data_IF_579799138612
#
_entry.id   IF_579799138612
#
_cell.length_a   1.000
_cell.length_b   1.000
_cell.length_c   1.000
_cell.angle_alpha   90.00
_cell.angle_beta   90.00
_cell.angle_gamma   90.00
#
_symmetry.space_group_name_H-M   'P 1'
#
loop_
_entity.id
_entity.type
_entity.pdbx_description
1 polymer ?
#
# COMPACT_ATOMS: atom_id res chain seq x y z
N UNK A 1 4.52 -18.42 18.10
CA UNK A 1 4.90 -17.00 19.05
C UNK A 1 3.23 -16.96 19.28
N UNK A 2 3.28 -17.59 20.64
CA UNK A 2 1.49 -17.97 21.77
C UNK A 2 1.04 -16.54 21.76
N UNK A 3 -0.59 -16.96 21.39
CA UNK A 3 -1.82 -15.75 21.70
C UNK A 3 -0.94 -15.12 23.04
N UNK A 4 -0.73 -13.38 23.36
CA UNK A 4 -0.98 -13.15 24.39
C UNK A 4 -2.53 -13.00 25.41
N UNK A 5 -2.54 -13.56 26.58
CA UNK A 5 -3.73 -13.41 27.06
C UNK A 5 -3.80 -11.99 27.48
N UNK A 6 -4.79 -11.29 27.75
CA UNK A 6 -5.15 -9.68 28.11
C UNK A 6 -4.17 -9.10 28.89
N UNK A 7 -4.14 -10.40 29.87
CA UNK A 7 -3.08 -9.82 31.46
C UNK A 7 -2.26 -9.75 31.11
N UNK A 8 -1.33 -10.66 30.25
CA UNK A 8 0.06 -10.97 30.23
C UNK A 8 0.18 -9.41 29.15
N UNK A 9 -0.58 -9.16 28.30
CA UNK A 9 -0.55 -7.58 27.83
C UNK A 9 -0.37 -6.90 28.47
N UNK A 10 -1.62 -6.65 29.66
CA UNK A 10 -1.00 -5.45 30.67
C UNK A 10 -0.07 -5.84 31.35
N UNK A 11 0.35 -6.62 31.61
CA UNK A 11 1.72 -6.31 32.41
C UNK A 11 2.55 -6.61 31.84
N UNK A 12 2.69 -6.30 29.96
CA UNK A 12 3.81 -5.60 29.64
C UNK A 12 4.04 -4.55 29.02
N UNK A 13 2.59 -3.69 28.90
CA UNK A 13 2.63 -2.64 29.15
C UNK A 13 2.93 -1.85 29.95
N UNK A 14 2.49 -2.28 31.30
CA UNK A 14 2.48 -1.90 32.65
C UNK A 14 4.30 -1.75 33.10
N UNK A 15 5.00 -2.62 32.80
CA UNK A 15 6.01 -2.65 32.78
C UNK A 15 6.91 -1.97 31.91
N UNK A 16 6.57 -1.99 30.42
CA UNK A 16 7.29 -0.88 29.98
C UNK A 16 7.00 0.80 29.94
N UNK A 17 5.45 0.87 30.67
CA UNK A 17 5.33 2.65 31.23
C UNK A 17 5.69 3.09 32.61
N UNK A 18 6.30 1.85 33.37
CA UNK A 18 6.74 2.09 34.84
C UNK A 18 7.21 3.48 34.85
N UNK A 19 7.72 4.03 33.40
CA UNK A 19 8.87 5.19 33.43
C UNK A 19 8.13 6.51 32.96
N UNK A 20 6.56 6.55 32.23
CA UNK A 20 6.07 7.95 31.76
C UNK A 20 5.40 8.06 32.49
N UNK A 21 4.96 7.35 33.97
CA UNK A 21 3.51 7.91 34.80
C UNK A 21 2.15 7.42 33.92
N UNK A 22 2.35 6.77 33.02
CA UNK A 22 1.23 6.41 32.74
C UNK A 22 0.67 4.95 33.21
N UNK A 23 -0.12 4.80 34.46
CA UNK A 23 -0.43 3.38 34.59
C UNK A 23 -1.73 2.87 34.01
N UNK A 24 -1.81 1.99 33.68
CA UNK A 24 -3.05 0.79 33.27
C UNK A 24 -3.74 0.41 34.00
N UNK A 25 -4.62 0.75 34.64
CA UNK A 25 -5.82 -0.01 35.41
C UNK A 25 -6.19 -1.39 35.10
N UNK A 26 -6.24 -2.08 36.28
CA UNK A 26 -6.58 -3.61 35.62
C UNK A 26 -7.49 -4.05 36.41
N UNK A 27 -8.83 -3.22 36.94
CA UNK A 27 -9.71 -3.51 37.63
C UNK A 27 -11.40 -4.18 36.36
N UNK A 28 -11.87 -4.72 35.98
CA UNK A 28 -12.46 -5.98 34.99
C UNK A 28 -12.62 -5.14 33.20
N UNK A 29 -12.78 -6.28 32.87
CA UNK A 29 -12.88 -6.32 31.82
C UNK A 29 -12.14 -5.30 30.82
N UNK A 30 -10.43 -5.79 30.08
CA UNK A 30 -9.48 -5.03 29.64
C UNK A 30 -10.28 -3.85 28.68
N UNK A 31 -10.50 -2.35 29.16
CA UNK A 31 -11.24 -1.65 28.08
C UNK A 31 -9.88 -1.07 27.03
N UNK A 32 -9.49 -2.44 26.40
CA UNK A 32 -8.50 -1.97 25.48
C UNK A 32 -8.69 -0.24 24.56
N UNK A 33 -10.17 0.06 24.34
CA UNK A 33 -10.16 1.56 23.72
C UNK A 33 -10.07 2.37 24.69
N UNK A 34 -10.31 2.33 26.27
CA UNK A 34 -9.78 3.55 26.80
C UNK A 34 -8.20 3.33 26.54
N UNK A 35 -7.66 2.43 27.03
CA UNK A 35 -6.35 2.26 27.08
C UNK A 35 -5.57 2.80 25.38
N UNK A 36 -6.12 3.00 24.29
CA UNK A 36 -5.38 3.00 23.08
C UNK A 36 -6.01 4.43 23.14
N UNK A 37 -7.02 5.44 23.48
CA UNK A 37 -7.60 6.75 23.71
C UNK A 37 -6.62 7.13 24.53
N UNK A 38 -6.08 6.58 25.71
CA UNK A 38 -5.42 7.41 26.59
C UNK A 38 -3.69 7.31 25.98
N UNK A 39 -3.16 6.55 25.29
CA UNK A 39 -1.96 6.36 24.37
C UNK A 39 -2.07 7.79 23.29
N UNK A 40 -2.88 7.61 22.52
CA UNK A 40 -3.63 8.25 21.28
C UNK A 40 -4.07 10.24 21.75
N UNK A 41 -4.19 10.20 22.89
CA UNK A 41 -4.54 11.49 23.18
C UNK A 41 -3.09 12.00 23.57
N UNK A 42 -2.37 11.22 24.00
CA UNK A 42 -1.01 12.26 24.27
C UNK A 42 0.07 12.05 22.85
N UNK A 43 -0.75 11.14 21.77
CA UNK A 43 0.25 11.85 20.71
C UNK A 43 -0.23 13.22 20.12
N UNK A 44 0.84 14.33 20.51
CA UNK A 44 0.54 15.64 20.45
C UNK A 44 1.23 16.30 19.23
N UNK A 45 2.14 15.55 18.76
CA UNK A 45 3.58 16.18 17.67
C UNK A 45 3.78 15.76 15.96
N UNK A 46 3.70 16.31 15.17
CA UNK A 46 4.34 15.39 14.27
C UNK A 46 5.30 14.32 13.82
N UNK A 47 4.89 13.85 13.72
CA UNK A 47 6.24 12.23 13.71
C UNK A 47 7.21 12.34 12.51
N UNK A 48 7.74 13.58 12.42
CA UNK A 48 9.01 13.94 12.03
C UNK A 48 9.78 13.18 12.53
N UNK A 49 9.98 12.78 13.61
CA UNK A 49 11.52 12.07 14.20
C UNK A 49 10.69 11.17 14.82
N UNK A 50 11.37 10.24 15.24
CA UNK A 50 10.53 8.83 16.59
C UNK A 50 10.59 9.15 17.74
N UNK A 51 9.38 9.55 18.02
CA UNK A 51 9.13 9.78 19.68
C UNK A 51 9.02 8.81 20.48
N UNK A 52 9.10 9.07 22.09
CA UNK A 52 8.48 7.89 22.73
C UNK A 52 7.50 7.62 22.52
N UNK A 53 6.23 8.48 22.15
CA UNK A 53 4.70 8.12 22.12
C UNK A 53 4.60 7.75 20.74
N UNK A 54 5.32 7.83 20.01
CA UNK A 54 4.95 7.54 18.35
C UNK A 54 5.27 5.73 18.72
N UNK A 55 6.48 5.10 19.19
CA UNK A 55 6.91 4.37 19.36
C UNK A 55 6.08 3.60 20.23
N UNK A 56 4.96 4.33 21.28
CA UNK A 56 3.81 3.67 21.94
C UNK A 56 2.85 2.99 21.14
N UNK A 57 2.35 3.56 20.03
CA UNK A 57 1.22 3.95 19.02
C UNK A 57 1.83 2.61 18.44
N UNK A 58 3.27 2.51 17.73
CA UNK A 58 3.48 1.75 16.57
C UNK A 58 3.17 0.13 17.74
N UNK A 59 3.59 0.31 19.02
CA UNK A 59 3.83 -0.49 19.53
C UNK A 59 2.29 -1.44 20.06
N UNK A 60 1.55 -0.70 20.39
CA UNK A 60 -0.20 -0.87 20.72
C UNK A 60 -0.66 -1.56 19.62
N UNK A 61 -0.45 -1.07 18.46
CA UNK A 61 -1.20 -1.32 17.19
C UNK A 61 -0.81 -2.59 16.85
N UNK A 62 0.64 -3.58 16.68
CA UNK A 62 1.82 -4.36 16.64
C UNK A 62 1.22 -5.53 17.89
N UNK A 63 0.50 -5.61 19.04
CA UNK A 63 0.16 -5.82 20.46
C UNK A 63 -1.09 -6.45 20.00
N UNK A 64 -2.31 -5.49 19.87
CA UNK A 64 -3.42 -5.45 19.65
C UNK A 64 -3.73 -6.30 18.36
N UNK A 65 -2.70 -6.32 17.39
CA UNK A 65 -2.68 -7.59 15.91
C UNK A 65 -3.30 -8.79 16.55
N UNK A 66 -1.93 -8.95 17.75
CA UNK A 66 -2.03 -10.44 17.92
C UNK A 66 -3.70 -10.88 19.10
N UNK A 67 -4.62 -10.15 19.47
CA UNK A 67 -5.57 -10.46 20.05
C UNK A 67 -6.97 -10.34 19.00
N UNK A 68 -8.33 -11.17 19.82
CA UNK A 68 -8.82 -11.54 19.00
C UNK A 68 -9.74 -10.11 19.00
N UNK A 69 -10.26 -9.13 18.20
CA UNK A 69 -11.20 -8.30 18.88
C UNK A 69 -12.24 -8.04 18.25
N UNK A 70 -13.54 -7.39 18.95
CA UNK A 70 -14.96 -7.87 18.16
C UNK A 70 -14.95 -6.61 17.67
N UNK A 71 -15.98 -6.16 16.85
CA UNK A 71 -16.44 -5.08 15.28
C UNK A 71 -16.05 -3.95 16.36
N UNK A 72 -16.70 -3.61 17.92
CA UNK A 72 -16.76 -2.52 18.36
C UNK A 72 -15.11 -1.50 18.25
N UNK A 73 -14.05 -2.54 18.97
CA UNK A 73 -12.81 -2.50 19.09
C UNK A 73 -12.34 -2.51 18.10
N UNK A 74 -12.61 -2.94 17.07
CA UNK A 74 -11.78 -2.71 15.70
C UNK A 74 -11.90 -1.40 15.30
N UNK A 75 -13.18 -1.02 14.81
CA UNK A 75 -13.80 0.33 14.21
C UNK A 75 -13.13 1.42 15.10
N UNK A 76 -13.51 1.32 16.21
CA UNK A 76 -12.74 2.54 17.36
C UNK A 76 -11.13 2.84 17.16
N UNK A 77 -10.55 1.58 17.04
CA UNK A 77 -8.83 1.58 16.76
C UNK A 77 -9.10 2.37 15.45
N UNK A 78 -9.48 1.90 14.58
CA UNK A 78 -9.60 2.45 13.02
C UNK A 78 -9.66 3.84 12.77
N UNK A 79 -10.79 4.15 13.26
CA UNK A 79 -11.24 5.68 13.69
C UNK A 79 -9.98 6.69 14.33
N UNK A 80 -9.50 5.82 15.36
CA UNK A 80 -8.43 6.88 16.00
C UNK A 80 -6.93 7.22 15.27
N UNK A 81 -7.00 5.20 14.05
CA UNK A 81 -5.54 5.96 13.30
C UNK A 81 -6.69 6.87 12.03
N UNK A 82 -7.77 7.10 11.33
CA UNK A 82 -7.89 7.80 10.69
C UNK A 82 -7.90 8.97 11.08
N UNK A 83 -8.03 9.56 12.51
CA UNK A 83 -8.21 10.73 12.93
C UNK A 83 -7.04 11.32 13.27
N UNK A 84 -6.10 10.49 13.03
CA UNK A 84 -4.31 11.03 13.15
C UNK A 84 -3.62 11.08 12.05
N UNK A 85 -4.00 10.15 10.92
CA UNK A 85 -3.86 10.47 9.61
C UNK A 85 -4.29 11.92 9.51
N UNK A 86 -5.39 12.13 9.58
CA UNK A 86 -6.31 13.68 9.02
C UNK A 86 -5.14 14.76 9.94
N UNK A 87 -4.80 14.15 11.31
CA UNK A 87 -3.91 15.62 11.46
C UNK A 87 -2.86 15.61 11.55
N UNK A 88 -2.06 14.46 10.37
CA UNK A 88 -0.68 14.96 9.87
C UNK A 88 0.12 13.91 10.83
N UNK A 89 -0.41 13.28 11.89
CA UNK A 89 0.43 12.46 13.05
C UNK A 89 1.26 11.43 13.09
N UNK A 90 0.61 10.68 11.76
CA UNK A 90 0.97 9.02 11.80
C UNK A 90 1.97 8.87 10.22
N UNK A 91 2.97 9.95 10.11
CA UNK A 91 3.86 9.62 8.88
C UNK A 91 4.43 8.12 8.77
N UNK A 92 5.01 8.07 10.16
CA UNK A 92 6.08 6.98 10.10
C UNK A 92 5.08 5.31 10.88
N UNK A 93 3.78 5.23 11.09
CA UNK A 93 3.10 4.66 11.61
C UNK A 93 2.25 3.78 10.62
N UNK A 94 2.19 3.83 9.20
CA UNK A 94 1.63 3.67 8.06
C UNK A 94 1.98 1.58 8.62
N UNK A 95 2.89 1.28 8.74
CA UNK A 95 3.39 -0.17 8.28
C UNK A 95 2.58 -0.81 9.54
N UNK A 96 2.77 -0.09 10.67
CA UNK A 96 2.07 -0.48 12.06
C UNK A 96 0.63 -0.96 11.69
N UNK A 97 0.27 0.08 11.21
CA UNK A 97 -1.44 0.41 11.09
C UNK A 97 -1.82 -0.86 9.92
N UNK A 98 -0.63 -1.15 9.14
CA UNK A 98 -0.78 -2.08 7.73
C UNK A 98 -0.87 -3.73 8.60
N UNK A 99 0.30 -3.71 9.31
CA UNK A 99 0.21 -4.80 9.93
C UNK A 99 -0.79 -5.36 10.60
N UNK A 100 -1.53 -4.34 11.34
CA UNK A 100 -2.48 -4.45 12.63
C UNK A 100 -3.56 -5.12 11.84
N UNK A 101 -3.90 -4.08 10.70
CA UNK A 101 -5.19 -4.76 9.59
C UNK A 101 -4.97 -5.99 9.04
N UNK A 102 -4.07 -6.38 8.23
CA UNK A 102 -3.59 -7.51 7.91
C UNK A 102 -3.12 -8.81 8.65
N UNK A 103 -2.95 -8.67 10.33
CA UNK A 103 -3.33 -9.67 11.00
C UNK A 103 -4.46 -9.92 11.05
N UNK A 104 -5.46 -8.63 11.61
CA UNK A 104 -6.70 -8.84 12.13
C UNK A 104 -7.34 -9.94 11.00
N UNK A 105 -7.51 -9.01 9.79
CA UNK A 105 -8.12 -9.86 8.05
C UNK A 105 -7.37 -11.68 8.22
N UNK A 106 -5.89 -11.71 8.42
CA UNK A 106 -5.68 -13.07 8.37
C UNK A 106 -6.21 -13.96 9.69
N UNK A 107 -6.96 -14.06 10.65
CA UNK A 107 -7.20 -14.00 11.46
C UNK A 107 -9.01 -14.76 11.28
N UNK A 108 -9.57 -13.51 10.47
CA UNK A 108 -10.99 -13.44 10.49
C UNK A 108 -11.07 -14.62 9.35
N UNK A 109 -9.75 -14.51 7.96
CA UNK A 109 -10.24 -15.81 7.39
C UNK A 109 -9.47 -17.45 7.37
N UNK A 110 -8.81 -17.30 8.68
CA UNK A 110 -8.29 -18.58 9.01
C UNK A 110 -9.82 -19.39 10.32
N UNK A 111 -9.96 -18.77 11.10
CA UNK A 111 -10.61 -19.20 11.95
C UNK A 111 -12.24 -19.54 11.73
N UNK A 112 -12.54 -18.65 11.14
CA UNK A 112 -14.17 -19.11 10.57
C UNK A 112 -14.71 -18.86 11.60
N UNK A 113 -14.68 -17.73 12.63
CA UNK A 113 -15.01 -17.30 13.27
C UNK A 113 -15.76 -15.30 13.33
N UNK A 114 -16.84 -14.74 14.17
CA UNK A 114 -17.57 -13.66 13.98
C UNK A 114 -16.62 -12.44 13.19
N UNK A 115 -17.40 -12.05 12.37
CA UNK A 115 -18.06 -10.57 12.20
C UNK A 115 -17.29 -9.74 12.34
N UNK A 116 -15.70 -9.27 12.27
CA UNK A 116 -15.32 -8.31 11.41
C UNK A 116 -15.97 -7.62 10.28
N UNK A 117 -16.40 -6.95 10.05
CA UNK A 117 -16.26 -5.85 8.85
C UNK A 117 -15.75 -5.03 8.94
N UNK A 118 -14.80 -5.71 7.51
CA UNK A 118 -13.78 -4.31 7.31
C UNK A 118 -14.50 -3.15 6.56
N UNK A 119 -15.52 -2.86 6.18
CA UNK A 119 -15.68 -1.87 4.90
C UNK A 119 -15.18 -0.81 6.00
N UNK A 120 -15.20 -0.60 7.10
CA UNK A 120 -14.63 0.95 7.97
C UNK A 120 -13.41 1.39 7.32
N UNK A 121 -12.47 0.44 7.10
CA UNK A 121 -11.34 0.56 6.14
C UNK A 121 -10.86 1.74 5.07
N UNK A 122 -12.38 2.57 4.06
CA UNK A 122 -12.47 2.84 3.80
C UNK A 122 -12.06 4.62 4.13
N UNK A 123 -12.54 4.29 5.18
CA UNK A 123 -12.10 5.79 6.22
C UNK A 123 -10.59 5.72 6.28
N UNK A 124 -9.58 5.21 6.11
CA UNK A 124 -7.98 4.79 6.06
C UNK A 124 -7.92 5.32 4.71
N UNK A 125 -8.53 4.76 4.07
CA UNK A 125 -8.21 5.17 2.56
C UNK A 125 -8.32 6.46 1.74
N UNK A 126 -9.86 6.94 2.07
CA UNK A 126 -10.20 8.18 1.56
C UNK A 126 -9.30 9.58 2.31
N UNK A 127 -9.11 9.24 3.76
CA UNK A 127 -8.18 10.08 4.78
C UNK A 127 -6.95 10.35 3.74
N UNK A 128 -6.57 8.87 3.36
CA UNK A 128 -4.92 8.94 2.91
C UNK A 128 -4.51 9.82 1.31
N UNK A 129 -5.92 9.01 0.65
CA UNK A 129 -6.45 10.26 -0.75
C UNK A 129 -6.51 11.31 -0.78
N UNK A 130 -7.22 12.29 0.58
CA UNK A 130 -7.42 13.53 0.88
C UNK A 130 -5.82 14.14 1.26
N UNK A 131 -5.14 13.44 1.70
CA UNK A 131 -3.64 13.89 2.45
C UNK A 131 -2.87 13.70 1.01
N UNK A 132 -2.67 12.95 0.17
CA UNK A 132 -2.15 12.60 -0.77
C UNK A 132 -2.42 14.14 -1.96
N UNK A 133 -3.66 14.12 -1.99
CA UNK A 133 -4.28 15.23 -2.80
C UNK A 133 -3.73 17.06 -1.90
N UNK A 134 -3.81 16.99 -1.17
CA UNK A 134 -3.28 18.17 -0.72
C UNK A 134 -2.24 18.44 -0.63
N UNK A 135 -1.11 17.82 -0.06
CA UNK A 135 0.63 17.65 -0.34
C UNK A 135 1.14 16.48 -1.27
N UNK A 136 0.98 16.55 -2.72
CA UNK A 136 1.37 15.14 -3.40
C UNK A 136 2.71 14.88 -2.95
N UNK A 137 3.91 15.67 -3.22
CA UNK A 137 5.18 15.30 -3.07
C UNK A 137 5.39 14.68 -1.61
N UNK A 138 4.75 15.81 -0.65
CA UNK A 138 5.32 15.17 0.76
C UNK A 138 4.59 13.79 0.98
N UNK A 139 3.79 13.55 0.59
CA UNK A 139 3.07 12.42 0.74
C UNK A 139 2.65 11.13 -0.02
N UNK A 140 3.86 11.11 -1.23
CA UNK A 140 4.42 10.03 -2.21
C UNK A 140 4.96 9.37 -1.56
N UNK A 141 6.08 9.37 -0.38
CA UNK A 141 6.69 8.70 -0.03
C UNK A 141 6.17 7.24 0.95
N UNK A 142 5.06 7.82 1.46
CA UNK A 142 4.39 7.13 1.99
C UNK A 142 3.88 5.79 1.28
N UNK A 143 4.02 5.55 -0.35
CA UNK A 143 3.29 4.86 -1.16
C UNK A 143 4.40 4.07 -1.43
N UNK A 144 6.14 4.94 -1.12
CA UNK A 144 7.02 4.50 -1.49
C UNK A 144 7.96 3.37 -0.30
N UNK A 145 7.88 2.28 -0.35
CA UNK A 145 8.62 1.32 1.10
C UNK A 145 7.71 0.36 1.90
N UNK A 146 6.23 0.58 1.72
CA UNK A 146 5.43 -0.57 3.04
C UNK A 146 4.47 -1.03 2.21
N UNK A 147 4.14 -2.08 2.03
CA UNK A 147 3.05 -2.82 1.73
C UNK A 147 1.71 -2.70 2.22
N UNK A 148 1.53 -1.71 2.99
CA UNK A 148 0.48 -1.63 4.01
C UNK A 148 -0.64 -0.99 2.80
N UNK A 149 -0.33 0.03 1.98
CA UNK A 149 -1.31 0.37 1.08
C UNK A 149 -2.07 -1.05 0.54
N UNK A 150 -1.53 -1.46 -0.74
CA UNK A 150 -1.48 -2.28 -1.36
C UNK A 150 -2.37 -3.99 -0.29
N UNK A 151 -1.93 -4.17 0.85
CA UNK A 151 -3.03 -4.96 1.38
C UNK A 151 -3.74 -3.89 1.97
N UNK A 152 -3.94 -2.92 2.68
CA UNK A 152 -4.94 -1.81 3.01
C UNK A 152 -6.30 -2.24 1.19
N UNK A 153 -5.82 -1.76 0.31
CA UNK A 153 -6.64 -1.70 -0.94
C UNK A 153 -7.07 -3.45 -1.32
N UNK A 154 -6.20 -4.25 -1.21
CA UNK A 154 -6.54 -5.89 -1.19
C UNK A 154 -7.76 -6.19 -0.37
N UNK A 155 -7.51 -5.92 0.74
CA UNK A 155 -8.79 -6.51 1.95
C UNK A 155 -10.08 -5.63 1.77
N UNK A 156 -10.09 -4.24 1.04
CA UNK A 156 -11.18 -3.54 0.31
C UNK A 156 -12.07 -3.72 -0.63
N UNK A 157 -11.04 -4.19 -1.72
CA UNK A 157 -11.35 -5.19 -3.11
C UNK A 157 -12.17 -5.90 -2.21
N UNK A 158 -11.71 -7.02 -1.53
CA UNK A 158 -12.75 -8.13 -0.78
C UNK A 158 -13.63 -7.89 -0.15
N UNK A 159 -13.39 -6.90 0.87
CA UNK A 159 -15.32 -6.64 1.36
C UNK A 159 -15.88 -5.82 0.43
N UNK A 160 -15.62 -5.37 -0.66
CA UNK A 160 -16.58 -4.88 -1.77
C UNK A 160 -17.07 -5.75 -2.72
N UNK A 161 -16.25 -6.63 -3.03
CA UNK A 161 -16.60 -8.06 -3.95
C UNK A 161 -18.06 -8.60 -2.33
N UNK A 162 -17.75 -8.60 -1.26
CA UNK A 162 -18.88 -9.40 -0.25
C UNK A 162 -19.96 -8.51 -0.04
N UNK A 163 -19.86 -7.20 0.44
CA UNK A 163 -20.76 -6.35 1.04
C UNK A 163 -21.35 -5.61 -0.30
N UNK A 164 -20.76 -5.47 -1.37
CA UNK A 164 -21.79 -4.71 -2.46
C UNK A 164 -21.59 -3.03 -2.33
N UNK A 165 -20.14 -2.57 -1.27
CA UNK A 165 -19.98 -1.23 -1.29
C UNK A 165 -20.42 -0.06 -2.13
N UNK A 166 -21.31 0.90 -2.02
CA UNK A 166 -21.28 2.14 -2.97
C UNK A 166 -20.24 3.03 -2.90
N UNK A 167 -19.61 3.79 -3.53
CA UNK A 167 -18.98 5.18 -2.55
C UNK A 167 -19.73 6.46 -2.91
N UNK A 168 -19.66 6.86 -1.82
CA UNK A 168 -20.20 8.34 -1.36
C UNK A 168 -19.93 9.49 -2.70
N UNK A 169 -20.67 10.50 -2.41
CA UNK A 169 -20.01 11.65 -3.38
C UNK A 169 -18.74 12.69 -3.13
N UNK A 170 -18.25 11.99 -2.03
CA UNK A 170 -17.34 12.61 -1.37
C UNK A 170 -15.80 11.77 -1.63
N UNK A 171 -16.35 10.54 -1.65
CA UNK A 171 -15.08 9.59 -2.32
C UNK A 171 -15.00 9.51 -3.47
N UNK A 172 -15.93 9.59 -4.29
CA UNK A 172 -16.11 10.20 -5.89
C UNK A 172 -15.29 11.17 -5.95
N UNK A 173 -15.48 12.36 -5.34
CA UNK A 173 -14.60 13.87 -6.07
C UNK A 173 -13.56 13.25 -5.41
N UNK A 174 -13.02 12.67 -4.75
CA UNK A 174 -11.75 12.84 -4.09
C UNK A 174 -10.40 11.78 -4.82
N UNK A 175 -11.44 10.49 -5.72
CA UNK A 175 -11.00 10.16 -6.67
C UNK A 175 -10.32 10.86 -7.76
N UNK A 176 -11.63 11.34 -8.60
CA UNK A 176 -11.91 12.25 -9.94
C UNK A 176 -10.49 13.41 -9.39
N UNK A 177 -10.38 13.73 -8.69
CA UNK A 177 -9.63 15.10 -7.89
C UNK A 177 -8.17 14.19 -8.26
N UNK A 178 -8.14 13.31 -7.49
CA UNK A 178 -6.72 12.31 -7.45
C UNK A 178 -6.24 12.13 -8.83
N UNK A 179 -6.92 11.70 -9.87
CA UNK A 179 -7.00 11.58 -11.13
C UNK A 179 -6.22 12.83 -11.88
N UNK A 180 -6.50 13.63 -11.72
CA UNK A 180 -6.88 15.05 -12.16
C UNK A 180 -5.26 15.88 -11.83
N UNK A 181 -4.70 15.67 -10.55
CA UNK A 181 -3.47 15.76 -10.29
C UNK A 181 -2.73 15.51 -10.36
N UNK A 182 -2.77 13.67 -10.41
CA UNK A 182 -1.71 12.55 -11.06
C UNK A 182 -1.80 13.55 -12.73
N UNK A 183 -2.19 13.26 -13.11
CA UNK A 183 -2.46 13.91 -14.54
C UNK A 183 -1.32 15.41 -14.75
N UNK A 184 -1.19 16.19 -13.83
CA UNK A 184 -0.42 17.70 -13.87
C UNK A 184 1.30 17.31 -13.67
N UNK A 185 1.48 15.26 -13.23
CA UNK A 185 2.55 15.22 -12.54
C UNK A 185 3.97 14.85 -13.75
N UNK A 186 5.25 14.60 -13.60
CA UNK A 186 5.71 14.27 -14.70
C UNK A 186 5.62 12.57 -14.88
N UNK A 187 5.66 12.28 -16.20
CA UNK A 187 5.15 11.24 -16.81
C UNK A 187 5.60 10.05 -15.97
N UNK A 188 6.76 9.81 -15.08
CA UNK A 188 7.35 8.85 -14.40
C UNK A 188 6.68 8.64 -13.27
N UNK A 189 6.60 9.72 -12.62
CA UNK A 189 5.62 10.03 -11.46
C UNK A 189 3.97 9.39 -11.55
N UNK A 190 3.18 9.86 -13.43
CA UNK A 190 2.00 9.32 -13.04
C UNK A 190 1.86 7.63 -13.62
N UNK A 191 2.67 7.10 -14.33
CA UNK A 191 3.21 5.41 -14.21
C UNK A 191 3.79 4.86 -12.92
N UNK A 192 4.35 5.31 -12.51
CA UNK A 192 4.49 5.03 -10.18
C UNK A 192 3.31 4.94 -9.84
N UNK A 193 2.39 6.18 -9.36
CA UNK A 193 1.33 6.17 -9.08
C UNK A 193 0.02 5.46 -9.39
N UNK A 194 -0.02 4.78 -11.12
CA UNK A 194 -0.79 3.90 -11.49
C UNK A 194 -0.97 2.79 -11.21
N UNK A 195 1.10 2.53 -11.26
CA UNK A 195 1.06 0.77 -10.38
C UNK A 195 0.62 0.90 -8.78
N UNK A 196 1.19 1.70 -8.30
CA UNK A 196 1.28 1.50 -6.88
C UNK A 196 -0.38 1.66 -6.13
N UNK A 197 -0.81 2.01 -6.76
CA UNK A 197 -2.36 3.27 -6.37
C UNK A 197 -3.70 2.51 -6.92
N UNK A 198 -3.52 3.16 -8.39
CA UNK A 198 -4.86 3.58 -9.11
C UNK A 198 -5.42 2.29 -9.74
N UNK A 199 -4.28 0.94 -10.23
CA UNK A 199 -4.65 0.00 -10.71
C UNK A 199 -5.48 -0.58 -9.45
N UNK A 200 -5.21 -0.60 -8.24
CA UNK A 200 -5.78 -1.38 -7.21
C UNK A 200 -6.55 -0.53 -6.42
N UNK A 201 -7.04 0.82 -6.87
CA UNK A 201 -8.36 1.71 -6.46
C UNK A 201 -9.58 0.99 -7.62
N UNK A 202 -9.06 0.97 -9.05
CA UNK A 202 -10.55 0.33 -9.69
C UNK A 202 -11.09 -0.12 -9.60
N UNK A 203 -10.72 -1.39 -8.90
CA UNK A 203 -11.78 -2.29 -8.95
C UNK A 203 -12.97 -2.56 -7.12
N UNK A 204 -12.78 -1.08 -6.75
CA UNK A 204 -13.24 -1.13 -5.34
C UNK A 204 -14.15 0.26 -6.15
N UNK A 205 -14.06 0.87 -7.09
CA UNK A 205 -15.05 1.88 -8.12
C UNK A 205 -15.81 1.02 -8.74
N UNK A 206 -15.81 -0.36 -8.54
CA UNK A 206 -16.58 -0.91 -10.10
C UNK A 206 -18.14 -0.56 -9.61
N UNK A 207 -18.85 -1.09 -8.05
CA UNK A 207 -20.28 -0.49 -8.45
C UNK A 207 -20.60 1.55 -8.70
N UNK A 208 -19.85 2.17 -9.29
CA UNK A 208 -19.98 3.90 -9.61
C UNK A 208 -19.43 3.73 -10.75
N UNK A 209 -20.48 3.30 -11.68
CA UNK A 209 -20.35 3.33 -13.17
C UNK A 209 -19.17 4.93 -13.71
N UNK A 210 -20.10 6.16 -13.46
CA UNK A 210 -19.36 7.43 -14.07
C UNK A 210 -17.64 7.21 -13.37
N UNK A 211 -17.08 6.75 -12.00
CA UNK A 211 -16.44 7.03 -11.48
C UNK A 211 -15.52 5.91 -11.98
N UNK A 212 -15.82 4.33 -12.71
CA UNK A 212 -15.00 3.30 -12.60
C UNK A 212 -14.77 3.69 -14.40
N UNK A 213 -15.55 4.52 -15.11
CA UNK A 213 -15.39 4.68 -16.48
C UNK A 213 -14.35 5.91 -16.51
N UNK A 214 -14.05 6.56 -15.57
CA UNK A 214 -12.92 7.67 -15.54
C UNK A 214 -11.84 7.10 -15.38
N UNK A 215 -11.28 6.57 -14.36
CA UNK A 215 -10.45 5.20 -13.62
C UNK A 215 -9.71 4.68 -14.78
N UNK A 216 -10.95 4.06 -15.88
CA UNK A 216 -10.74 3.24 -16.49
C UNK A 216 -9.83 3.87 -17.75
N UNK A 217 -10.12 4.98 -18.35
CA UNK A 217 -9.89 6.44 -19.35
C UNK A 217 -8.29 6.69 -19.07
N UNK A 218 -8.39 7.22 -17.64
CA UNK A 218 -7.08 7.65 -17.20
C UNK A 218 -5.77 6.42 -17.41
N UNK A 219 -6.25 5.23 -16.75
CA UNK A 219 -4.96 3.75 -16.80
C UNK A 219 -4.73 3.35 -18.40
N UNK A 220 -5.85 3.81 -19.25
CA UNK A 220 -5.35 4.03 -21.15
C UNK A 220 -4.71 4.82 -21.41
N UNK A 221 -5.03 5.91 -20.90
CA UNK A 221 -4.45 7.43 -21.47
C UNK A 221 -2.77 6.92 -20.84
N UNK A 222 -2.62 6.84 -19.77
CA UNK A 222 -1.14 6.28 -19.37
C UNK A 222 -0.55 5.21 -19.76
N UNK A 223 -0.96 4.00 -20.01
CA UNK A 223 -0.65 3.23 -20.84
C UNK A 223 -0.42 3.34 -22.63
N UNK A 224 -1.42 4.13 -23.10
CA UNK A 224 -0.57 4.44 -24.83
C UNK A 224 0.30 5.04 -24.52
N UNK A 225 0.30 6.18 -23.97
CA UNK A 225 1.64 7.09 -23.89
C UNK A 225 2.72 6.81 -23.86
N UNK A 226 3.01 5.67 -22.65
CA UNK A 226 3.96 4.98 -22.75
C UNK A 226 4.49 3.89 -23.58
N UNK A 227 3.71 3.86 -24.85
CA UNK A 227 4.21 2.49 -25.84
C UNK A 227 5.81 2.76 -26.09
N UNK A 228 6.36 4.43 -26.25
CA UNK A 228 7.20 4.45 -26.87
C UNK A 228 9.04 4.66 -25.85
N UNK A 229 8.65 2.93 -25.37
CA UNK A 229 9.69 3.03 -24.01
C UNK A 229 11.25 3.30 -24.45
N UNK A 230 12.28 3.79 -24.13
CA UNK A 230 13.85 3.84 -24.57
C UNK A 230 14.53 2.69 -23.80
N UNK A 231 14.41 3.27 -22.24
CA UNK A 231 15.27 2.48 -21.26
C UNK A 231 14.62 1.48 -20.86
N UNK A 232 15.53 0.78 -19.75
CA UNK A 232 14.95 -0.37 -19.36
C UNK A 232 14.13 -0.33 -18.30
N UNK A 233 14.31 0.95 -17.74
CA UNK A 233 13.41 1.60 -16.13
C UNK A 233 11.71 1.69 -16.99
N UNK A 234 12.06 2.52 -18.23
CA UNK A 234 10.38 2.49 -18.52
C UNK A 234 10.11 1.24 -18.93
N UNK A 235 10.86 0.06 -19.47
CA UNK A 235 10.14 -1.20 -19.93
C UNK A 235 9.75 -1.89 -18.52
N UNK A 236 10.93 -1.41 -17.47
CA UNK A 236 10.26 -2.35 -16.39
C UNK A 236 8.93 -2.27 -15.73
N UNK A 237 8.83 -0.56 -15.64
CA UNK A 237 7.86 0.03 -14.79
C UNK A 237 6.13 -0.05 -16.10
N UNK A 238 6.50 -0.13 -17.56
CA UNK A 238 5.55 -0.24 -18.37
C UNK A 238 5.12 -1.80 -17.85
N UNK A 239 5.78 -2.72 -18.44
CA UNK A 239 5.48 -4.24 -18.15
C UNK A 239 4.83 -4.78 -16.68
N UNK A 240 5.04 -3.71 -15.76
CA UNK A 240 4.42 -3.76 -14.04
C UNK A 240 3.03 -3.03 -14.75
N UNK A 241 2.82 -1.96 -15.14
CA UNK A 241 1.52 -1.33 -15.51
C UNK A 241 0.94 -2.49 -16.65
N UNK A 242 1.38 -2.70 -17.27
CA UNK A 242 0.15 -3.73 -18.52
C UNK A 242 0.20 -5.04 -17.26
N UNK A 243 0.68 -5.60 -16.53
CA UNK A 243 0.23 -6.70 -15.87
C UNK A 243 -0.40 -5.97 -14.78
N UNK A 244 -0.75 -5.38 -14.11
CA UNK A 244 -1.50 -4.94 -12.91
C UNK A 244 -2.76 -4.31 -14.01
N UNK A 245 -3.01 -3.73 -15.02
CA UNK A 245 -4.18 -3.68 -15.80
C UNK A 245 -4.78 -4.84 -16.56
N UNK A 246 -4.03 -5.71 -16.83
CA UNK A 246 -4.46 -7.39 -16.89
C UNK A 246 -4.88 -7.83 -15.46
N UNK A 247 -4.62 -8.12 -14.78
CA UNK A 247 -4.60 -9.08 -13.25
C UNK A 247 -6.24 -7.59 -12.61
N UNK A 248 -6.82 -6.96 -13.24
CA UNK A 248 -7.71 -5.80 -13.01
C UNK A 248 -9.04 -5.98 -14.30
N UNK A 249 -8.45 -6.62 -15.16
CA UNK A 249 -9.59 -7.06 -16.13
C UNK A 249 -9.57 -5.58 -17.13
N UNK A 250 -8.91 -4.54 -17.33
CA UNK A 250 -8.60 -3.87 -18.14
C UNK A 250 -8.28 -3.95 -19.40
N UNK A 251 -6.94 -4.93 -19.38
CA UNK A 251 -6.30 -5.31 -20.69
C UNK A 251 -6.89 -7.10 -20.59
N UNK A 252 -7.27 -7.44 -21.87
CA UNK A 252 -7.60 -8.29 -22.08
C UNK A 252 -5.77 -9.44 -22.53
N UNK A 253 -5.79 -10.71 -22.28
CA UNK A 253 -4.89 -10.87 -22.70
C UNK A 253 -4.04 -11.05 -24.05
N UNK A 254 -4.63 -10.52 -24.81
CA UNK A 254 -3.77 -10.45 -26.03
C UNK A 254 -2.98 -9.26 -25.90
N UNK A 255 -3.46 -7.96 -25.70
CA UNK A 255 -2.87 -6.91 -25.38
C UNK A 255 -2.12 -6.86 -23.98
N UNK A 256 -1.88 -7.86 -23.08
CA UNK A 256 -0.60 -8.29 -22.09
C UNK A 256 0.31 -8.83 -22.80
N UNK A 257 -0.10 -10.40 -23.64
CA UNK A 257 0.96 -11.38 -24.31
C UNK A 257 1.49 -10.31 -25.52
N UNK A 258 1.00 -9.76 -25.91
CA UNK A 258 2.02 -8.55 -26.93
C UNK A 258 3.34 -7.90 -26.31
N UNK A 259 3.05 -7.40 -25.22
CA UNK A 259 3.89 -6.37 -24.62
C UNK A 259 4.86 -7.18 -23.70
N UNK A 260 4.42 -8.36 -23.26
CA UNK A 260 5.15 -9.37 -22.59
C UNK A 260 6.11 -10.18 -23.31
N UNK A 261 6.04 -10.63 -24.40
CA UNK A 261 6.69 -11.41 -25.59
C UNK A 261 7.89 -10.03 -26.34
N UNK A 262 7.24 -9.05 -26.77
CA UNK A 262 8.14 -7.44 -27.04
C UNK A 262 9.19 -7.57 -25.89
N UNK A 263 9.01 -7.55 -24.26
CA UNK A 263 10.04 -7.03 -23.52
C UNK A 263 10.69 -8.46 -23.40
N UNK A 264 9.93 -9.90 -23.19
CA UNK A 264 10.69 -11.29 -23.22
C UNK A 264 12.28 -11.12 -24.14
N UNK A 265 10.80 -10.78 -25.76
CA UNK A 265 12.56 -11.17 -26.88
C UNK A 265 13.67 -10.48 -26.86
N UNK A 266 13.24 -8.98 -26.17
CA UNK A 266 14.10 -8.04 -25.94
C UNK A 266 15.28 -7.61 -25.37
N UNK A 267 14.65 -8.77 -24.30
CA UNK A 267 15.80 -8.86 -23.04
C UNK A 267 16.26 -10.51 -22.69
N UNK A 268 15.43 -11.83 -23.08
CA UNK A 268 15.92 -12.89 -23.16
C UNK A 268 17.40 -13.19 -24.13
N UNK A 269 17.14 -12.50 -25.37
CA UNK A 269 18.58 -12.77 -26.58
C UNK A 269 19.54 -11.50 -26.46
N UNK A 270 19.75 -11.25 -25.17
CA UNK A 270 20.91 -10.20 -24.56
C UNK A 270 21.77 -11.52 -24.54
N UNK A 271 22.44 -12.73 -24.74
CA UNK A 271 23.90 -12.97 -24.87
C UNK A 271 24.59 -11.52 -24.53
N UNK A 272 25.39 -11.76 -23.67
CA UNK A 272 26.03 -10.17 -22.88
C UNK A 272 27.43 -10.46 -23.80
N UNK A 273 26.80 -9.29 -25.31
CA UNK A 273 28.19 -8.93 -25.89
C UNK A 273 28.52 -7.76 -25.09
N UNK A 274 30.09 -7.89 -24.24
CA UNK A 274 30.74 -7.02 -23.69
C UNK A 274 31.46 -6.48 -24.42
N UNK A 275 31.52 -5.30 -25.05
CA UNK A 275 32.86 -4.25 -25.60
C UNK A 275 32.77 -3.17 -24.69
N UNK A 276 34.14 -3.52 -23.94
CA UNK A 276 34.56 -2.00 -23.33
C UNK A 276 35.07 -0.99 -24.15
N UNK A 277 34.64 0.18 -24.13
CA UNK A 277 35.22 1.80 -25.11
C UNK A 277 36.21 2.12 -24.07
N UNK A 278 37.30 2.17 -24.82
CA UNK A 278 38.56 2.32 -24.95
C UNK A 278 39.03 4.17 -23.81
N UNK A 279 37.66 4.89 -24.22
CA UNK A 279 37.70 6.16 -24.01
C UNK A 279 37.17 6.88 -22.54
N UNK A 280 36.69 6.13 -21.77
CA UNK A 280 36.39 6.21 -20.82
C UNK A 280 36.88 5.70 -19.04
N UNK A 281 36.91 6.32 -18.04
CA UNK A 281 37.76 5.70 -17.12
C UNK A 281 37.11 4.27 -16.26
N UNK A 282 38.23 3.18 -16.08
CA UNK A 282 37.78 1.99 -15.90
C UNK A 282 36.65 1.98 -14.91
N UNK A 283 36.56 2.96 -13.65
CA UNK A 283 36.03 3.29 -12.21
C UNK A 283 34.58 3.28 -12.78
N UNK A 284 34.55 4.38 -13.83
CA UNK A 284 32.60 5.13 -14.16
C UNK A 284 32.20 3.85 -15.13
N UNK A 285 32.94 2.93 -15.76
CA UNK A 285 32.58 1.80 -16.91
C UNK A 285 31.95 0.66 -15.59
N UNK A 286 32.29 0.00 -14.39
CA UNK A 286 32.54 -0.22 -13.42
C UNK A 286 31.15 0.01 -13.10
N UNK A 287 31.21 1.19 -12.33
CA UNK A 287 30.07 1.79 -11.54
C UNK A 287 28.67 1.61 -12.48
N UNK A 288 28.51 1.97 -14.02
CA UNK A 288 27.80 2.42 -14.60
C UNK A 288 27.60 0.69 -15.24
N UNK A 289 28.25 0.09 -15.18
CA UNK A 289 28.34 -1.80 -15.65
C UNK A 289 26.85 -2.06 -14.31
N UNK A 290 27.79 -1.90 -12.82
CA UNK A 290 26.89 -2.56 -11.75
C UNK A 290 25.54 -2.19 -11.58
N UNK A 291 25.20 -0.61 -12.13
CA UNK A 291 24.16 0.23 -12.18
C UNK A 291 23.16 -0.86 -13.31
N UNK A 292 23.43 -1.05 -14.74
CA UNK A 292 23.28 -1.49 -15.84
C UNK A 292 23.38 -3.38 -15.42
N UNK A 293 24.02 -3.94 -14.47
CA UNK A 293 23.72 -5.28 -14.41
C UNK A 293 22.60 -5.83 -13.63
N UNK A 294 22.68 -4.87 -12.04
CA UNK A 294 21.26 -4.91 -11.62
C UNK A 294 20.23 -4.87 -12.03
N UNK A 295 19.98 -3.84 -13.09
CA UNK A 295 18.70 -3.32 -14.26
C UNK A 295 18.31 -4.80 -14.66
N UNK A 296 19.73 -5.75 -16.14
CA UNK A 296 18.92 -6.44 -16.91
C UNK A 296 18.36 -8.08 -15.70
N UNK A 297 18.75 -7.78 -14.64
CA UNK A 297 18.22 -8.91 -13.85
C UNK A 297 17.04 -8.62 -13.33
N UNK A 298 16.62 -7.46 -12.96
CA UNK A 298 15.42 -6.92 -12.38
C UNK A 298 14.77 -7.49 -13.01
N UNK A 299 14.84 -6.87 -14.74
CA UNK A 299 13.57 -7.23 -15.71
C UNK A 299 13.28 -8.90 -15.56
N UNK A 300 14.25 -9.59 -15.84
CA UNK A 300 14.28 -10.28 -16.00
C UNK A 300 13.77 -11.68 -15.20
N UNK A 301 13.85 -10.67 -14.13
CA UNK A 301 13.51 -11.51 -12.81
C UNK A 301 11.67 -11.06 -12.62
N UNK A 302 11.10 -9.65 -13.18
CA UNK A 302 9.56 -9.42 -13.35
C UNK A 302 9.05 -10.06 -14.28
N UNK A 303 9.74 -10.68 -15.46
CA UNK A 303 9.34 -10.96 -16.43
C UNK A 303 8.87 -12.81 -16.11
N UNK A 304 9.66 -12.73 -15.29
CA UNK A 304 9.99 -14.73 -14.67
C UNK A 304 8.66 -14.66 -13.25
N UNK A 305 8.59 -13.56 -12.96
CA UNK A 305 7.19 -13.85 -12.14
C UNK A 305 6.09 -12.90 -12.89
N UNK A 306 5.80 -12.22 -13.88
CA UNK A 306 4.71 -12.32 -14.82
C UNK A 306 4.33 -13.54 -15.38
N UNK A 307 5.40 -14.01 -15.78
CA UNK A 307 5.22 -15.94 -16.73
C UNK A 307 4.65 -16.62 -15.33
N UNK A 308 5.09 -16.53 -14.09
CA UNK A 308 4.64 -17.77 -13.16
C UNK A 308 3.48 -17.13 -12.45
N UNK A 309 2.63 -15.93 -12.37
CA UNK A 309 1.70 -15.69 -12.05
C UNK A 309 0.66 -16.02 -13.22
N UNK A 310 0.48 -15.94 -14.37
CA UNK A 310 0.19 -16.34 -15.83
C UNK A 310 -0.26 -17.48 -15.57
N UNK A 311 0.88 -18.46 -15.44
CA UNK A 311 0.28 -20.30 -15.23
C UNK A 311 -0.46 -20.46 -14.23
N UNK A 312 -0.63 -19.92 -12.88
CA UNK A 312 -1.87 -20.31 -11.79
C UNK A 312 -2.85 -19.63 -12.10
N UNK A 313 -3.17 -18.76 -13.52
CA UNK A 313 -4.56 -18.35 -13.84
C UNK A 313 -5.01 -19.57 -15.47
#
# INVERSE_FOLDING_TARGET
MKYFDNKTLMQKLNQYFQKTNIIFKTERDIDLIEIFKNISSQFVNIDILETEFSRLFKNFLVLSAWIELDQNTFDTIVEICQEKIDKDILRNSYDSIGYFIAKQWNKFKMEIKTEIKFSILDHILFSFIRKLTENFEGNLIFLQGSCWMQNLLFILQQCNIEYHTELDLIQQALINTLIKKIMELPNDAQIFISNFLICDLFPITKNNDGVNQNVKKFLFNIWEKNQNRKTIQEDEAYLLLTYNMHRIGILNSEQYQKIFFELKNKYMNRETTKKFNNEQPIQDQLLKQAMQENTPDRILDLLKNCENSFKKE
#
